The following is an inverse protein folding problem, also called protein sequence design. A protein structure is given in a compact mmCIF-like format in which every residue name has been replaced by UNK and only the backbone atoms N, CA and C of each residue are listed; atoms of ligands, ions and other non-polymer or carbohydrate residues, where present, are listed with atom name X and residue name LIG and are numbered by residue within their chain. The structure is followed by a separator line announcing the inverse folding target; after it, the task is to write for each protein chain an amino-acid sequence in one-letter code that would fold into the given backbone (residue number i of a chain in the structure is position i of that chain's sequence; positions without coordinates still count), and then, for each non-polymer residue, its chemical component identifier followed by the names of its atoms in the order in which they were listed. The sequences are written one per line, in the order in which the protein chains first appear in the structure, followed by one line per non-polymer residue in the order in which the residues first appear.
data_IF_165211551029
#
_entry.id   IF_165211551029
#
_cell.length_a   1.000
_cell.length_b   1.000
_cell.length_c   1.000
_cell.angle_alpha   90.00
_cell.angle_beta   90.00
_cell.angle_gamma   90.00
#
_symmetry.space_group_name_H-M   'P 1'
#
loop_
_entity.id
_entity.type
_entity.pdbx_description
1 polymer ?
#
# COMPACT_ATOMS: atom_id res chain seq x y z
N UNK A 1 42.09 10.79 -4.10
CA UNK A 1 42.50 11.84 -3.41
C UNK A 1 42.97 11.05 -1.94
N UNK A 2 42.71 9.98 -1.90
CA UNK A 2 42.16 9.21 -0.34
C UNK A 2 41.78 9.69 0.70
N UNK A 3 40.41 10.03 0.28
CA UNK A 3 39.31 9.91 1.26
C UNK A 3 38.81 9.02 1.73
N UNK A 4 38.31 8.57 3.00
CA UNK A 4 37.30 7.73 3.55
C UNK A 4 35.81 7.79 3.52
N UNK A 5 35.26 7.18 3.11
CA UNK A 5 33.81 7.54 2.86
C UNK A 5 33.22 6.72 3.99
N UNK A 6 32.10 7.19 5.13
CA UNK A 6 31.24 6.22 5.70
C UNK A 6 30.20 6.55 5.08
N UNK A 7 29.25 5.59 4.19
CA UNK A 7 27.94 5.84 3.84
C UNK A 7 26.59 5.06 4.40
N UNK A 8 25.94 5.56 5.02
CA UNK A 8 25.19 4.84 5.37
C UNK A 8 23.18 4.96 4.76
N UNK A 9 23.09 3.72 4.67
CA UNK A 9 21.94 3.46 3.69
C UNK A 9 20.90 2.49 3.97
N UNK A 10 20.18 1.82 3.85
CA UNK A 10 18.84 0.83 3.82
C UNK A 10 19.07 0.23 2.22
N UNK A 11 19.10 1.17 1.32
CA UNK A 11 18.92 0.64 -0.04
C UNK A 11 20.26 -0.22 -0.68
N UNK A 12 20.11 -1.71 -0.64
CA UNK A 12 21.39 -2.86 -0.86
C UNK A 12 21.94 -2.69 -2.06
N UNK A 13 21.01 -2.31 -3.12
CA UNK A 13 21.46 -1.73 -4.68
C UNK A 13 22.82 -0.92 -4.61
N UNK A 14 22.36 0.27 -3.83
CA UNK A 14 23.24 1.31 -3.58
C UNK A 14 24.86 0.83 -2.82
N UNK A 15 24.61 0.10 -1.73
CA UNK A 15 25.47 -0.67 -0.85
C UNK A 15 26.68 -1.51 -1.71
N UNK A 16 26.08 -2.62 -2.85
CA UNK A 16 26.91 -3.38 -3.72
C UNK A 16 27.67 -2.82 -4.49
N UNK A 17 26.94 -1.15 -4.93
CA UNK A 17 27.95 -0.83 -5.98
C UNK A 17 28.74 -0.22 -5.66
N UNK A 18 29.16 0.68 -4.30
CA UNK A 18 29.73 1.81 -3.74
C UNK A 18 30.74 1.41 -2.96
N UNK A 19 30.25 0.13 -1.58
CA UNK A 19 31.22 -0.22 -0.37
C UNK A 19 32.24 -1.46 -0.95
N UNK A 20 33.19 -0.56 0.03
CA UNK A 20 34.16 -2.05 0.18
C UNK A 20 34.62 -2.62 1.00
N UNK A 21 33.50 -2.37 1.75
CA UNK A 21 33.52 -3.04 3.04
C UNK A 21 31.70 -2.79 3.89
N UNK A 22 30.84 -3.55 4.21
CA UNK A 22 29.84 -3.67 4.93
C UNK A 22 29.77 -3.98 5.72
N UNK A 23 29.29 -2.84 6.97
CA UNK A 23 28.99 -3.47 8.49
C UNK A 23 28.01 -3.13 8.82
N UNK A 24 27.32 -4.09 9.34
CA UNK A 24 25.63 -4.34 9.37
C UNK A 24 25.63 -4.02 10.92
N UNK A 25 24.64 -3.58 10.96
CA UNK A 25 23.90 -2.69 12.71
C UNK A 25 22.30 -3.45 11.99
N UNK A 26 22.44 -3.82 13.43
CA UNK A 26 20.64 -4.35 14.20
C UNK A 26 20.21 -4.36 15.69
N UNK A 27 19.03 -3.18 15.49
CA UNK A 27 18.83 -2.89 17.07
C UNK A 27 19.76 -2.05 17.67
N UNK A 28 20.52 -1.46 17.30
CA UNK A 28 21.64 -1.01 17.66
C UNK A 28 22.89 -1.46 18.25
N UNK A 29 23.37 -2.39 17.48
CA UNK A 29 24.37 -2.95 17.57
C UNK A 29 24.66 -4.12 16.60
N UNK A 30 26.13 -3.95 16.58
CA UNK A 30 27.14 -4.02 15.42
C UNK A 30 27.04 -5.97 15.10
N UNK A 31 26.24 -6.37 13.97
CA UNK A 31 26.21 -7.92 13.92
C UNK A 31 27.08 -8.39 13.32
N UNK A 32 28.24 -7.71 12.51
CA UNK A 32 29.41 -7.89 12.24
C UNK A 32 29.88 -6.98 10.74
N UNK A 33 31.34 -6.64 10.48
CA UNK A 33 31.87 -6.29 8.98
C UNK A 33 32.30 -7.09 7.96
N UNK A 34 32.12 -6.96 6.85
CA UNK A 34 32.28 -8.01 5.77
C UNK A 34 32.95 -7.40 4.64
N UNK A 35 33.95 -7.95 3.85
CA UNK A 35 33.82 -7.58 2.49
C UNK A 35 32.85 -7.50 1.48
N UNK A 36 32.61 -6.20 1.14
CA UNK A 36 31.06 -6.22 -0.09
C UNK A 36 31.22 -7.60 -1.22
N UNK A 37 32.31 -7.74 -1.61
CA UNK A 37 32.24 -8.87 -2.60
C UNK A 37 32.52 -10.34 -2.02
N UNK A 38 32.18 -10.82 -0.61
CA UNK A 38 31.45 -11.79 -0.02
C UNK A 38 30.16 -11.38 0.66
N UNK A 39 29.33 -10.36 0.39
CA UNK A 39 28.22 -10.35 1.33
C UNK A 39 27.23 -10.37 -0.04
N UNK A 40 26.41 -11.23 0.02
CA UNK A 40 25.22 -11.20 -1.44
C UNK A 40 24.10 -10.46 -0.70
N UNK A 41 23.01 -9.64 -1.44
CA UNK A 41 21.92 -8.81 -1.12
C UNK A 41 21.05 -9.59 -0.04
N UNK A 42 21.12 -11.23 0.07
CA UNK A 42 20.24 -12.11 0.34
C UNK A 42 20.99 -12.12 1.65
N UNK A 43 22.57 -12.37 2.01
CA UNK A 43 22.92 -12.21 3.26
C UNK A 43 23.26 -11.13 4.11
N UNK A 44 23.21 -10.06 3.30
CA UNK A 44 22.67 -8.26 3.74
C UNK A 44 21.39 -8.38 4.62
N UNK A 45 20.63 -8.75 3.86
CA UNK A 45 19.12 -9.01 4.61
C UNK A 45 19.11 -9.99 5.81
N UNK A 46 19.62 -11.00 5.86
CA UNK A 46 19.55 -11.89 7.01
C UNK A 46 20.12 -11.59 8.09
N UNK A 47 20.89 -10.86 7.84
CA UNK A 47 22.18 -10.26 8.73
C UNK A 47 21.17 -9.08 9.52
N UNK A 48 20.89 -8.02 8.65
CA UNK A 48 19.94 -7.26 9.17
C UNK A 48 18.69 -7.69 10.25
N UNK A 49 17.77 -8.14 9.65
CA UNK A 49 16.21 -8.77 9.81
C UNK A 49 16.64 -9.51 11.33
N UNK A 50 18.00 -10.81 11.24
CA UNK A 50 18.23 -11.73 12.13
C UNK A 50 17.43 -13.08 11.99
N UNK A 51 16.51 -13.30 11.50
CA UNK A 51 15.75 -14.67 11.44
C UNK A 51 16.11 -14.99 9.80
N UNK A 52 16.20 -16.39 9.55
CA UNK A 52 16.06 -17.13 7.85
C UNK A 52 14.46 -16.56 7.68
N UNK A 53 15.05 -15.40 6.86
CA UNK A 53 14.07 -14.81 5.92
C UNK A 53 13.43 -16.21 4.99
N UNK A 54 12.99 -17.01 4.86
CA UNK A 54 12.35 -18.17 3.83
C UNK A 54 11.83 -17.33 2.58
N UNK A 55 11.42 -16.19 2.96
CA UNK A 55 11.59 -15.13 1.74
C UNK A 55 10.81 -13.62 2.22
N UNK A 56 11.85 -11.86 1.61
CA UNK A 56 11.15 -11.28 1.77
C UNK A 56 9.75 -10.81 1.89
N UNK A 57 9.10 -11.26 0.64
CA UNK A 57 7.85 -11.44 0.68
C UNK A 57 7.33 -13.16 1.41
N UNK A 58 5.48 -13.09 1.95
CA UNK A 58 4.97 -13.81 2.55
C UNK A 58 4.59 -14.68 0.74
N UNK A 59 3.98 -15.81 1.04
CA UNK A 59 3.17 -16.40 -0.24
C UNK A 59 1.82 -16.33 0.31
N UNK A 60 1.13 -15.18 -0.60
CA UNK A 60 -0.11 -14.64 -1.11
C UNK A 60 -1.19 -15.74 -1.08
N UNK A 61 -2.24 -15.67 -0.48
CA UNK A 61 -3.45 -16.56 -0.45
C UNK A 61 -3.72 -16.41 -1.73
N UNK A 62 -4.25 -17.66 -2.39
CA UNK A 62 -4.87 -17.61 -3.70
C UNK A 62 -6.44 -16.81 -3.70
N UNK A 63 -6.81 -16.30 -4.98
CA UNK A 63 -7.79 -15.54 -5.39
C UNK A 63 -8.94 -16.31 -6.29
N UNK A 64 -10.17 -16.40 -6.00
CA UNK A 64 -10.27 -17.21 -7.07
C UNK A 64 -10.82 -15.58 -8.54
N UNK A 65 -10.92 -16.10 -9.60
CA UNK A 65 -11.47 -15.28 -10.51
C UNK A 65 -12.58 -14.52 -10.87
N UNK A 66 -13.53 -15.92 -9.80
CA UNK A 66 -15.45 -15.82 -9.66
C UNK A 66 -15.56 -15.17 -8.20
N UNK A 67 -14.39 -14.51 -7.69
CA UNK A 67 -14.82 -14.19 -6.21
C UNK A 67 -15.62 -12.91 -6.27
N UNK A 68 -16.53 -12.58 -5.26
CA UNK A 68 -17.30 -11.21 -5.35
C UNK A 68 -16.77 -10.49 -5.50
N UNK A 69 -16.94 -9.63 -6.51
CA UNK A 69 -16.63 -8.05 -6.67
C UNK A 69 -17.21 -7.09 -5.46
N UNK A 70 -16.31 -6.64 -4.55
CA UNK A 70 -16.67 -5.51 -3.52
C UNK A 70 -16.34 -4.41 -3.57
N UNK A 71 -15.35 -4.03 -4.33
CA UNK A 71 -15.50 -2.92 -4.89
C UNK A 71 -15.62 -2.89 -6.60
N UNK A 72 -16.33 -1.66 -7.23
CA UNK A 72 -16.28 -1.69 -8.72
C UNK A 72 -16.50 0.21 -8.85
N UNK A 73 -15.04 0.44 -9.82
CA UNK A 73 -14.96 1.91 -9.76
C UNK A 73 -15.38 1.83 -11.75
N UNK A 74 -16.45 2.95 -12.10
CA UNK A 74 -16.81 2.68 -13.49
C UNK A 74 -16.30 4.45 -13.74
N UNK A 75 -16.07 4.46 -15.11
CA UNK A 75 -15.62 6.12 -15.70
C UNK A 75 -15.03 6.94 -14.89
N UNK A 76 -14.82 6.62 -13.86
CA UNK A 76 -13.84 7.82 -12.97
C UNK A 76 -13.23 8.53 -13.98
N UNK A 77 -12.96 10.08 -14.09
CA UNK A 77 -11.95 10.83 -15.09
C UNK A 77 -11.25 11.99 -13.79
N UNK A 78 -9.83 11.49 -13.87
CA UNK A 78 -9.04 12.53 -13.01
C UNK A 78 -9.31 13.91 -13.79
N UNK A 79 -8.51 14.13 -14.51
CA UNK A 79 -8.49 15.17 -15.70
C UNK A 79 -9.07 15.23 -16.61
N UNK A 80 -9.11 16.36 -17.18
CA UNK A 80 -10.23 16.80 -18.58
C UNK A 80 -9.64 15.87 -19.66
N UNK A 81 -8.76 15.79 -19.43
CA UNK A 81 -7.75 15.09 -20.83
C UNK A 81 -7.69 13.95 -20.72
N UNK A 82 -7.78 13.39 -19.93
CA UNK A 82 -7.47 11.39 -19.13
C UNK A 82 -8.55 10.76 -19.66
N UNK A 83 -8.42 9.87 -20.05
CA UNK A 83 -9.63 8.01 -20.61
C UNK A 83 -9.64 8.72 -19.17
N UNK A 84 -11.03 8.06 -19.49
CA UNK A 84 -12.06 7.34 -17.96
C UNK A 84 -11.36 6.25 -17.60
N UNK A 85 -11.19 5.49 -16.08
CA UNK A 85 -10.06 4.84 -15.39
C UNK A 85 -11.66 3.56 -14.88
N UNK A 86 -11.79 2.37 -15.41
CA UNK A 86 -12.57 1.74 -14.55
C UNK A 86 -11.68 0.81 -14.26
N UNK A 87 -12.09 0.17 -12.98
CA UNK A 87 -11.31 -1.14 -12.06
C UNK A 87 -12.17 -1.96 -11.31
N UNK A 88 -12.35 -3.14 -10.99
CA UNK A 88 -12.89 -3.98 -9.87
C UNK A 88 -11.82 -4.39 -8.90
N UNK A 89 -12.49 -4.59 -7.80
CA UNK A 89 -11.63 -5.17 -6.32
C UNK A 89 -12.12 -6.52 -6.00
N UNK A 90 -11.83 -7.63 -6.13
CA UNK A 90 -12.74 -8.64 -5.89
C UNK A 90 -12.28 -9.12 -4.09
N UNK A 91 -13.19 -10.01 -3.54
CA UNK A 91 -13.38 -10.47 -2.04
C UNK A 91 -11.94 -11.49 -2.26
N UNK A 92 -11.29 -10.64 -1.06
CA UNK A 92 -10.26 -11.25 -0.16
C UNK A 92 -8.75 -11.08 -1.58
N UNK A 93 -8.61 -10.04 -2.45
CA UNK A 93 -7.53 -9.67 -3.51
C UNK A 93 -6.64 -8.63 -2.83
N UNK A 94 -5.72 -8.57 -3.26
CA UNK A 94 -4.66 -7.80 -3.31
C UNK A 94 -4.42 -7.00 -5.04
N UNK A 95 -5.32 -5.87 -5.26
CA UNK A 95 -5.07 -5.12 -6.26
C UNK A 95 -3.99 -3.81 -5.81
N UNK A 96 -2.76 -4.17 -6.83
CA UNK A 96 -1.59 -3.28 -6.90
C UNK A 96 -1.94 -1.92 -8.05
N UNK A 97 -1.77 -1.33 -7.65
CA UNK A 97 -1.65 0.24 -8.29
C UNK A 97 -0.14 0.89 -7.99
N UNK A 98 0.59 0.42 -9.78
CA UNK A 98 2.07 1.12 -10.27
C UNK A 98 1.86 2.15 -10.92
N UNK A 99 2.98 2.68 -11.27
CA UNK A 99 2.89 4.19 -12.29
C UNK A 99 4.20 4.70 -11.68
N UNK A 100 4.76 5.89 -12.44
CA UNK A 100 6.13 6.84 -12.34
C UNK A 100 4.99 7.67 -11.12
N UNK A 101 6.30 8.12 -10.87
CA UNK A 101 5.84 9.42 -9.64
C UNK A 101 4.68 10.39 -10.28
N UNK A 102 4.05 11.10 -9.98
CA UNK A 102 2.69 11.81 -10.58
C UNK A 102 1.96 11.36 -11.45
N UNK A 103 1.81 9.74 -11.83
CA UNK A 103 0.64 9.15 -12.66
C UNK A 103 -0.64 9.15 -12.40
N UNK A 104 -0.98 9.58 -10.76
CA UNK A 104 -2.55 9.66 -10.46
C UNK A 104 -2.53 8.82 -9.42
N UNK A 105 -2.00 7.69 -9.03
CA UNK A 105 -2.35 6.69 -8.03
C UNK A 105 -3.37 6.66 -6.98
N UNK A 106 -2.52 7.64 -6.49
CA UNK A 106 -3.09 8.38 -5.03
C UNK A 106 -4.39 9.34 -5.25
N UNK A 107 -4.43 10.01 -6.58
CA UNK A 107 -5.32 10.75 -6.52
C UNK A 107 -6.37 10.39 -6.98
N UNK A 108 -6.71 8.67 -7.97
CA UNK A 108 -7.46 7.95 -8.39
C UNK A 108 -8.00 7.58 -6.74
N UNK A 109 -7.72 7.20 -6.18
CA UNK A 109 -7.72 6.78 -4.66
C UNK A 109 -8.80 8.04 -4.11
N UNK A 110 -8.09 8.94 -3.69
CA UNK A 110 -8.75 10.05 -2.92
C UNK A 110 -10.10 10.83 -4.07
N UNK A 111 -10.21 10.29 -4.96
CA UNK A 111 -11.19 10.61 -6.02
C UNK A 111 -12.05 9.85 -5.66
N UNK A 112 -12.23 8.04 -5.56
CA UNK A 112 -12.85 7.25 -5.32
C UNK A 112 -13.63 7.80 -3.64
N UNK A 113 -12.84 7.82 -2.67
CA UNK A 113 -13.36 7.98 -1.77
C UNK A 113 -13.57 9.61 -1.34
N UNK A 114 -14.06 10.27 -2.13
CA UNK A 114 -14.39 11.64 -2.10
C UNK A 114 -13.65 12.46 -1.34
N UNK A 115 -12.27 12.31 -0.98
CA UNK A 115 -11.15 13.09 -0.95
C UNK A 115 -10.94 14.17 -1.92
N UNK A 116 -11.07 14.07 -2.81
CA UNK A 116 -10.76 15.09 -4.50
C UNK A 116 -12.01 14.68 -5.24
N UNK A 117 -12.19 15.85 -5.57
CA UNK A 117 -12.99 16.22 -6.63
C UNK A 117 -12.73 15.11 -8.06
N UNK A 118 -13.50 14.74 -8.75
CA UNK A 118 -13.35 14.36 -10.22
C UNK A 118 -13.15 15.46 -11.08
N UNK A 119 -12.88 15.01 -12.42
CA UNK A 119 -12.57 16.21 -13.38
C UNK A 119 -14.00 16.55 -14.15
N UNK A 120 -14.65 17.57 -14.62
CA UNK A 120 -15.95 18.43 -14.42
C UNK A 120 -16.18 17.52 -15.88
N UNK A 121 -17.72 17.10 -15.45
CA UNK A 121 -18.65 16.30 -16.57
C UNK A 121 -17.90 14.88 -16.94
N UNK A 122 -16.88 14.39 -15.23
CA UNK A 122 -16.87 12.80 -15.70
C UNK A 122 -18.45 12.30 -14.31
N UNK A 123 -18.75 11.64 -15.25
CA UNK A 123 -19.80 10.17 -15.47
C UNK A 123 -19.64 9.39 -14.09
N UNK A 124 -18.68 9.03 -13.86
CA UNK A 124 -18.28 7.75 -13.52
C UNK A 124 -18.92 7.82 -11.54
N UNK A 125 -18.80 6.66 -11.94
CA UNK A 125 -19.84 6.02 -10.38
C UNK A 125 -18.33 4.76 -9.63
N UNK A 126 -19.05 4.62 -8.06
CA UNK A 126 -18.04 3.92 -7.52
C UNK A 126 -19.72 3.12 -6.77
N UNK A 127 -19.56 1.65 -6.60
CA UNK A 127 -20.48 0.91 -6.52
C UNK A 127 -19.32 0.11 -5.23
N UNK A 128 -20.03 0.07 -3.93
CA UNK A 128 -19.67 -1.61 -2.91
C UNK A 128 -20.46 -2.39 -3.06
N UNK A 129 -20.08 -3.89 -3.01
CA UNK A 129 -20.91 -4.92 -3.21
C UNK A 129 -22.17 -5.17 -3.97
N UNK A 130 -21.93 -4.09 -5.11
CA UNK A 130 -23.23 -3.82 -5.88
C UNK A 130 -23.82 -2.96 -5.65
N UNK A 131 -24.23 -1.82 -4.50
CA UNK A 131 -24.64 -0.82 -4.54
C UNK A 131 -23.63 0.16 -5.02
N UNK A 132 -24.51 1.38 -5.43
CA UNK A 132 -23.80 2.66 -5.98
C UNK A 132 -23.67 3.54 -4.50
N UNK A 133 -22.60 3.92 -4.43
CA UNK A 133 -21.85 4.74 -3.36
C UNK A 133 -21.33 6.14 -4.24
N UNK A 134 -22.00 7.27 -3.33
CA UNK A 134 -21.08 8.42 -3.16
C UNK A 134 -20.50 8.96 -1.90
N UNK A 135 -19.29 8.72 -1.74
CA UNK A 135 -18.34 9.20 -0.76
C UNK A 135 -18.27 10.62 -0.65
N UNK A 136 -18.63 11.63 0.12
CA UNK A 136 -18.32 13.09 0.51
C UNK A 136 -17.36 13.42 1.03
N UNK A 137 -17.26 12.09 2.00
CA UNK A 137 -15.88 12.18 3.13
C UNK A 137 -15.14 10.90 3.54
N UNK A 138 -14.43 10.85 4.05
CA UNK A 138 -13.67 9.65 4.53
C UNK A 138 -14.22 9.08 5.86
N UNK A 139 -15.02 9.89 6.28
CA UNK A 139 -16.24 9.25 7.50
C UNK A 139 -17.02 8.29 6.82
N UNK A 140 -17.66 8.83 5.35
CA UNK A 140 -18.93 7.83 4.66
C UNK A 140 -18.34 6.51 4.20
N UNK A 141 -17.31 6.25 3.90
CA UNK A 141 -16.09 5.40 3.38
C UNK A 141 -16.03 4.69 4.08
N UNK A 142 -15.77 4.91 6.05
CA UNK A 142 -15.31 4.19 6.80
C UNK A 142 -16.31 3.66 7.45
N UNK A 143 -17.78 4.54 7.49
CA UNK A 143 -18.80 3.29 7.90
C UNK A 143 -19.79 2.51 7.21
N UNK A 144 -19.01 2.36 5.66
CA UNK A 144 -19.18 1.53 4.93
C UNK A 144 -18.49 0.25 4.81
N UNK A 145 -17.34 0.03 5.48
CA UNK A 145 -16.03 -0.69 5.93
C UNK A 145 -15.21 -0.73 5.07
N UNK A 146 -14.62 1.01 5.14
CA UNK A 146 -13.72 1.31 3.89
C UNK A 146 -12.93 1.90 4.42
N UNK A 147 -11.44 1.59 4.57
CA UNK A 147 -10.87 2.32 5.29
C UNK A 147 -9.23 2.62 4.22
N UNK A 148 -8.76 4.14 4.98
CA UNK A 148 -7.44 4.31 3.97
C UNK A 148 -6.71 4.77 5.01
N UNK A 149 -5.66 4.34 4.49
CA UNK A 149 -3.94 4.75 5.15
C UNK A 149 -3.32 5.15 4.15
N UNK A 150 -3.53 6.87 4.23
CA UNK A 150 -2.79 7.77 3.82
C UNK A 150 -1.04 7.72 3.53
N UNK A 151 -0.19 7.79 2.36
CA UNK A 151 0.77 7.92 2.55
C UNK A 151 2.02 9.08 3.09
N UNK A 152 0.99 10.08 3.54
CA UNK A 152 1.58 11.18 4.63
C UNK A 152 1.31 10.48 6.35
N UNK A 153 2.22 9.63 6.61
CA UNK A 153 1.95 9.34 7.54
C UNK A 153 2.17 10.24 8.97
N UNK A 154 2.77 11.54 8.90
CA UNK A 154 3.17 12.86 9.63
C UNK A 154 2.29 13.88 9.61
N UNK A 155 2.01 13.62 8.47
CA UNK A 155 0.72 15.37 7.92
C UNK A 155 -0.74 15.09 8.33
N UNK A 156 -0.82 13.66 7.94
CA UNK A 156 -2.42 13.41 7.66
C UNK A 156 -2.82 11.83 8.41
N UNK A 157 -1.71 10.93 8.71
CA UNK A 157 -1.94 9.79 9.60
C UNK A 157 -1.62 9.80 10.88
N UNK A 158 -1.06 10.36 11.44
CA UNK A 158 -1.01 10.42 13.11
C UNK A 158 -0.98 12.03 13.60
N UNK A 159 -1.24 12.15 14.68
CA UNK A 159 -1.57 13.37 15.75
C UNK A 159 0.11 13.29 16.26
N UNK A 160 1.36 13.48 15.84
CA UNK A 160 2.86 13.13 16.12
C UNK A 160 3.09 13.54 17.63
N UNK A 161 2.13 15.00 18.09
CA UNK A 161 2.39 15.27 19.39
C UNK A 161 1.40 14.89 20.25
N UNK A 162 0.65 13.92 20.53
CA UNK A 162 -0.55 13.04 20.86
C UNK A 162 0.00 11.59 21.22
N UNK A 163 -0.73 11.24 22.67
CA UNK A 163 -0.40 10.17 23.14
C UNK A 163 -0.28 8.64 21.95
N UNK A 164 -0.21 7.97 22.24
CA UNK A 164 -0.12 6.34 21.46
C UNK A 164 -1.54 6.25 21.76
N UNK A 165 -2.07 6.14 22.73
CA UNK A 165 -3.41 5.72 22.59
C UNK A 165 -4.36 6.28 22.26
N UNK A 166 -4.54 7.71 22.48
CA UNK A 166 -5.44 8.70 21.46
C UNK A 166 -5.28 8.66 20.41
N UNK A 167 -4.09 8.42 19.43
CA UNK A 167 -3.92 8.04 18.21
C UNK A 167 -4.54 6.43 17.58
N UNK A 168 -4.45 5.74 18.54
CA UNK A 168 -5.08 4.27 17.89
C UNK A 168 -6.57 4.25 17.98
N UNK A 169 -7.23 5.33 19.17
CA UNK A 169 -8.62 5.07 19.21
C UNK A 169 -9.18 6.02 18.29
N UNK A 170 -8.63 6.75 17.87
CA UNK A 170 -9.30 8.04 17.20
C UNK A 170 -10.11 7.56 16.02
N UNK A 171 -9.88 6.76 15.38
CA UNK A 171 -10.69 5.83 13.69
C UNK A 171 -11.59 5.27 14.07
N UNK A 172 -11.57 4.58 15.72
CA UNK A 172 -12.79 3.27 16.67
C UNK A 172 -13.61 4.12 17.67
N UNK A 173 -13.07 5.45 17.89
CA UNK A 173 -13.95 5.95 18.74
C UNK A 173 -15.94 5.45 19.40
N UNK A 174 -16.36 5.03 18.73
CA UNK A 174 -17.83 4.74 18.59
C UNK A 174 -17.85 3.31 19.05
N UNK A 175 -16.34 2.57 19.18
CA UNK A 175 -16.64 1.18 20.04
C UNK A 175 -15.94 1.54 21.17
N UNK A 176 -15.45 2.48 21.93
CA UNK A 176 -15.08 2.65 23.13
C UNK A 176 -15.67 3.78 23.76
N UNK A 177 -16.80 4.54 23.14
CA UNK A 177 -17.54 5.22 23.77
C UNK A 177 -19.05 5.46 23.08
N UNK A 178 -19.69 5.77 24.43
CA UNK A 178 -21.09 5.85 24.24
C UNK A 178 -21.52 7.64 24.36
N UNK A 179 -20.90 8.20 25.41
CA UNK A 179 -21.42 9.19 26.10
C UNK A 179 -19.94 9.65 26.37
N UNK A 180 -18.62 8.92 27.05
CA UNK A 180 -17.72 9.20 27.67
C UNK A 180 -16.80 8.00 26.86
N UNK A 181 -15.36 8.30 26.72
CA UNK A 181 -14.59 7.64 26.78
C UNK A 181 -14.44 6.40 28.05
N UNK A 182 -14.70 5.28 27.23
CA UNK A 182 -14.19 4.18 28.24
C UNK A 182 -13.07 3.66 28.33
N UNK A 183 -11.96 4.60 28.90
CA UNK A 183 -10.40 4.17 28.91
C UNK A 183 -10.03 2.96 29.00
N UNK A 184 -10.75 2.65 29.75
CA UNK A 184 -10.07 0.70 30.28
C UNK A 184 -10.45 0.54 29.14
N UNK A 185 -11.20 0.16 28.27
CA UNK A 185 -11.68 -0.06 27.13
C UNK A 185 -10.41 -0.22 25.91
N UNK A 186 -10.49 0.70 25.67
CA UNK A 186 -9.51 1.60 24.85
C UNK A 186 -8.02 1.35 25.24
N UNK A 187 -7.61 1.25 26.52
CA UNK A 187 -6.33 0.73 26.90
C UNK A 187 -6.21 -1.03 26.58
N UNK A 188 -6.95 -1.84 27.24
CA UNK A 188 -7.34 -2.62 26.55
C UNK A 188 -6.67 -3.39 25.00
N UNK A 189 -8.00 -2.58 24.20
CA UNK A 189 -7.75 -2.46 22.87
C UNK A 189 -6.37 -2.28 22.51
N UNK A 190 -5.40 -1.26 22.84
CA UNK A 190 -4.43 -0.84 22.35
C UNK A 190 -3.70 -2.30 22.88
N UNK A 191 -3.50 -2.77 23.90
CA UNK A 191 -2.64 -3.67 24.40
C UNK A 191 -2.87 -4.64 23.72
N UNK A 192 -3.48 -5.19 22.92
CA UNK A 192 -4.17 -6.58 21.97
C UNK A 192 -3.13 -5.68 20.81
N UNK A 193 -3.49 -4.37 20.52
CA UNK A 193 -2.87 -4.31 19.15
C UNK A 193 -0.87 -4.20 19.46
N UNK A 194 -0.94 -3.46 20.52
CA UNK A 194 1.17 -3.47 20.58
C UNK A 194 1.47 -4.89 20.33
N UNK A 195 0.68 -5.90 20.89
CA UNK A 195 0.66 -7.44 20.46
C UNK A 195 0.82 -8.17 19.15
N UNK A 196 -0.19 -7.72 18.38
CA UNK A 196 -0.53 -8.29 17.26
C UNK A 196 0.55 -7.16 16.03
N UNK A 197 0.90 -6.18 16.55
CA UNK A 197 1.67 -5.22 15.20
C UNK A 197 3.17 -5.26 15.75
N UNK A 198 3.27 -6.08 17.16
CA UNK A 198 4.37 -6.09 17.63
C UNK A 198 5.15 -4.13 17.63
N UNK A 199 4.19 -3.57 18.41
CA UNK A 199 4.78 -2.02 18.47
C UNK A 199 5.35 -1.79 19.28
N UNK A 200 6.91 -1.24 19.28
CA UNK A 200 7.87 -1.32 20.22
C UNK A 200 8.16 -0.18 20.61
N UNK A 201 8.09 0.34 22.27
CA UNK A 201 8.16 1.64 22.66
C UNK A 201 8.65 1.41 23.84
N UNK A 202 9.66 2.39 24.19
CA UNK A 202 10.21 2.73 25.93
C UNK A 202 8.99 2.52 26.69
N UNK A 203 7.93 4.00 26.56
CA UNK A 203 6.91 4.57 27.41
C UNK A 203 5.52 4.41 26.50
N UNK A 204 4.47 4.23 27.16
CA UNK A 204 3.36 4.43 26.30
C UNK A 204 2.93 6.15 26.51
N UNK A 205 3.45 6.58 27.10
CA UNK A 205 2.87 7.73 27.53
C UNK A 205 3.53 8.95 26.48
N UNK A 206 4.76 8.30 25.90
CA UNK A 206 5.40 9.11 24.81
C UNK A 206 4.47 9.62 23.89
N UNK A 207 4.72 10.81 23.07
CA UNK A 207 3.98 11.35 22.15
C UNK A 207 4.77 10.52 20.59
N UNK A 208 3.29 10.30 19.77
CA UNK A 208 3.69 9.47 18.54
C UNK A 208 4.84 9.65 17.53
N UNK A 209 4.94 10.93 17.99
CA UNK A 209 6.13 11.36 16.91
C UNK A 209 7.73 10.72 17.72
N UNK A 210 7.60 10.34 18.60
CA UNK A 210 8.67 9.68 19.11
C UNK A 210 9.00 8.49 18.95
N UNK A 211 7.96 7.40 18.13
CA UNK A 211 8.29 6.35 17.51
C UNK A 211 9.22 6.20 16.72
N UNK A 212 10.07 5.52 16.25
CA UNK A 212 10.70 4.86 14.74
C UNK A 212 9.85 5.07 13.88
N UNK A 213 10.14 5.50 12.88
CA UNK A 213 9.50 5.21 11.76
C UNK A 213 8.49 3.99 11.26
N UNK A 214 9.29 2.93 11.55
CA UNK A 214 8.44 1.51 11.07
C UNK A 214 7.90 1.23 12.06
N UNK A 215 7.39 1.75 13.46
CA UNK A 215 6.72 1.65 14.98
C UNK A 215 5.37 2.94 14.87
N UNK A 216 5.82 3.66 13.84
CA UNK A 216 4.53 4.87 13.63
C UNK A 216 3.90 4.28 12.50
N UNK A 217 4.23 3.58 11.65
CA UNK A 217 3.67 2.57 10.70
C UNK A 217 3.01 1.85 11.04
N UNK A 218 3.55 0.81 12.15
CA UNK A 218 2.64 -0.03 12.86
C UNK A 218 1.28 0.33 13.72
N UNK A 219 1.40 1.80 14.35
CA UNK A 219 0.56 2.14 14.92
C UNK A 219 -0.86 2.82 14.23
N UNK A 220 -0.05 3.43 12.78
CA UNK A 220 -0.79 3.35 11.78
C UNK A 220 -1.80 2.61 11.23
N UNK A 221 -1.24 1.55 10.93
CA UNK A 221 -2.07 0.57 10.96
C UNK A 221 -3.12 -0.29 12.13
N UNK A 222 -2.49 -0.32 12.91
CA UNK A 222 -3.17 -0.60 14.21
C UNK A 222 -4.34 0.16 13.90
N UNK A 223 -4.20 1.54 14.05
CA UNK A 223 -5.50 2.75 14.08
C UNK A 223 -6.85 2.17 13.22
N UNK A 224 -5.99 2.22 11.80
CA UNK A 224 -7.15 2.10 10.95
C UNK A 224 -7.64 0.59 10.98
N UNK A 225 -7.29 -0.68 11.46
CA UNK A 225 -7.73 -1.78 11.36
C UNK A 225 -8.65 -2.66 12.71
N UNK A 226 -8.36 -1.44 13.42
CA UNK A 226 -9.20 -1.39 15.17
C UNK A 226 -11.06 -0.65 14.68
N UNK A 227 -10.99 -0.09 13.13
CA UNK A 227 -12.32 0.09 12.51
C UNK A 227 -13.19 -1.34 12.12
N UNK A 228 -12.09 -2.46 12.19
CA UNK A 228 -12.80 -3.43 11.27
C UNK A 228 -12.90 -3.10 10.15
N UNK A 229 -12.31 -2.75 9.02
CA UNK A 229 -12.77 -2.15 7.38
C UNK A 229 -12.52 -3.52 6.57
N UNK A 230 -13.94 -4.08 5.75
CA UNK A 230 -13.61 -5.13 4.78
C UNK A 230 -12.99 -4.66 3.73
N UNK A 231 -12.83 -3.50 3.27
CA UNK A 231 -11.89 -3.33 2.51
C UNK A 231 -10.56 -1.75 2.72
N UNK A 232 -9.26 -2.08 2.72
CA UNK A 232 -8.64 -1.40 3.17
C UNK A 232 -7.49 -1.01 1.51
N UNK A 233 -7.54 0.50 1.88
CA UNK A 233 -6.84 1.23 0.52
C UNK A 233 -5.59 1.94 1.55
N UNK A 234 -4.34 1.00 0.82
CA UNK A 234 -2.75 1.37 1.54
C UNK A 234 -2.37 2.12 0.30
N UNK A 235 -1.68 3.27 0.78
CA UNK A 235 -0.63 4.16 -0.07
C UNK A 235 0.69 4.35 0.87
N UNK A 236 1.53 4.00 -0.46
CA UNK A 236 2.84 3.69 0.24
C UNK A 236 3.23 3.41 1.58
N UNK A 237 2.73 1.95 1.75
CA UNK A 237 3.18 1.17 3.31
C UNK A 237 4.08 1.45 3.63
N UNK A 238 5.28 1.45 3.08
CA UNK A 238 6.62 1.04 3.44
C UNK A 238 7.49 1.91 2.97
N UNK A 239 7.72 3.20 2.96
CA UNK A 239 7.78 4.59 2.64
C UNK A 239 8.41 4.96 3.57
N UNK A 240 9.50 4.96 3.60
CA UNK A 240 10.58 5.63 4.51
C UNK A 240 11.00 4.56 5.87
N UNK A 241 10.91 3.25 6.03
CA UNK A 241 11.09 2.13 6.58
C UNK A 241 12.03 1.32 6.38
N UNK A 242 12.79 0.66 7.04
CA UNK A 242 13.93 -0.41 7.50
C UNK A 242 13.38 -1.57 6.88
N UNK A 243 14.23 -2.59 6.25
CA UNK A 243 13.99 -3.47 5.25
C UNK A 243 13.20 -4.76 6.32
N UNK A 244 13.38 -4.32 8.00
CA UNK A 244 12.83 -5.41 8.68
C UNK A 244 11.88 -4.85 8.69
N UNK A 245 11.19 -4.27 8.89
CA UNK A 245 9.97 -3.47 9.37
C UNK A 245 8.92 -3.90 7.70
N UNK A 246 9.65 -3.77 6.88
CA UNK A 246 9.01 -4.21 5.76
C UNK A 246 8.70 -5.40 5.42
N UNK A 247 9.35 -6.42 5.57
CA UNK A 247 8.98 -7.64 6.07
C UNK A 247 7.71 -7.99 6.67
N UNK A 248 7.70 -7.98 7.61
CA UNK A 248 6.57 -7.13 8.94
C UNK A 248 5.47 -6.63 8.23
N UNK A 249 5.41 -5.83 7.59
CA UNK A 249 4.04 -5.57 7.28
C UNK A 249 3.59 -6.01 6.03
N UNK A 250 4.31 -6.91 4.97
CA UNK A 250 4.79 -7.85 4.27
C UNK A 250 3.45 -9.04 4.35
N UNK A 251 4.03 -9.51 5.41
CA UNK A 251 3.23 -10.57 6.12
C UNK A 251 2.15 -10.13 6.98
N UNK A 252 2.07 -9.34 7.71
CA UNK A 252 0.69 -8.88 8.16
C UNK A 252 -0.22 -8.62 7.08
N UNK A 253 0.31 -8.29 5.95
CA UNK A 253 -0.70 -7.98 4.52
C UNK A 253 -1.34 -8.85 4.40
N UNK A 254 -0.76 -10.03 3.84
CA UNK A 254 -0.96 -11.76 3.54
C UNK A 254 -1.55 -12.31 5.15
N UNK A 255 -1.34 -11.90 5.87
CA UNK A 255 -2.44 -12.51 7.45
C UNK A 255 -3.59 -11.66 7.20
N UNK A 256 -3.78 -10.33 6.31
CA UNK A 256 -5.26 -9.39 6.63
C UNK A 256 -5.90 -10.52 5.17
N UNK A 257 -5.23 -10.85 3.97
CA UNK A 257 -5.83 -11.04 3.39
C UNK A 257 -6.34 -12.59 3.36
N UNK A 258 -5.73 -13.59 3.90
CA UNK A 258 -5.96 -14.63 4.78
C UNK A 258 -7.21 -14.52 5.33
N UNK A 259 -7.31 -13.48 6.61
CA UNK A 259 -8.77 -13.49 7.51
C UNK A 259 -9.44 -12.90 6.74
N UNK A 260 -9.82 -12.72 5.43
CA UNK A 260 -11.16 -12.45 4.08
C UNK A 260 -11.20 -10.93 4.09
N UNK A 261 -10.13 -9.99 4.13
CA UNK A 261 -10.00 -8.21 3.97
C UNK A 261 -9.77 -8.66 2.38
N UNK A 262 -10.14 -7.26 1.75
CA UNK A 262 -9.62 -7.17 0.17
C UNK A 262 -9.09 -5.88 0.18
N UNK A 263 -7.82 -5.70 -0.42
CA UNK A 263 -6.83 -4.50 -0.86
C UNK A 263 -6.55 -3.83 -2.08
N UNK A 264 -6.59 -2.82 -1.82
CA UNK A 264 -6.14 -2.12 -2.66
C UNK A 264 -4.91 -1.27 -2.24
N UNK A 265 -3.31 -1.96 -2.84
CA UNK A 265 -1.66 -1.54 -2.83
C UNK A 265 -1.51 -0.68 -3.58
N UNK A 266 -1.14 0.35 -3.16
CA UNK A 266 -0.36 1.66 -3.63
C UNK A 266 0.65 1.64 -3.66
N UNK A 267 1.45 1.51 -4.55
CA UNK A 267 2.92 1.99 -4.32
C UNK A 267 4.16 2.18 -5.16
N UNK A 268 5.03 2.92 -4.99
CA UNK A 268 6.44 3.39 -5.70
C UNK A 268 7.31 2.48 -5.73
N UNK A 269 7.33 1.14 -5.31
CA UNK A 269 8.43 0.19 -5.00
C UNK A 269 7.67 -0.83 -5.78
N UNK A 270 7.98 -1.26 -7.08
CA UNK A 270 7.40 -2.22 -7.97
C UNK A 270 7.94 -3.49 -7.22
N UNK A 271 8.98 -3.86 -6.98
CA UNK A 271 8.95 -5.05 -5.99
C UNK A 271 8.21 -5.88 -5.41
N UNK A 272 7.53 -4.00 -4.48
CA UNK A 272 6.63 -4.51 -3.48
C UNK A 272 5.14 -4.86 -4.35
N UNK A 273 4.99 -3.89 -4.98
CA UNK A 273 3.67 -4.36 -6.31
C UNK A 273 3.59 -5.88 -6.25
N UNK A 274 4.33 -6.20 -7.34
CA UNK A 274 4.87 -7.77 -7.79
C UNK A 274 4.96 -8.65 -6.79
N UNK A 275 5.33 -8.41 -5.20
CA UNK A 275 5.48 -9.55 -4.59
C UNK A 275 4.10 -9.65 -3.76
N UNK A 276 3.45 -8.98 -3.33
CA UNK A 276 2.22 -8.58 -2.78
C UNK A 276 0.51 -8.53 -3.69
N UNK A 277 0.74 -8.21 -4.96
CA UNK A 277 -0.36 -8.38 -5.39
C UNK A 277 -0.76 -9.38 -6.47
N UNK A 278 -2.50 -9.79 -6.24
CA UNK A 278 -2.85 -10.61 -7.22
C UNK A 278 -3.05 -10.12 -8.74
N UNK A 279 -3.34 -8.97 -8.98
CA UNK A 279 -3.10 -8.16 -10.03
C UNK A 279 -2.77 -6.68 -9.63
N UNK A 280 -2.04 -6.06 -11.16
CA UNK A 280 -1.86 -4.14 -11.00
C UNK A 280 -2.45 -4.47 -11.75
N UNK A 281 -2.59 -2.79 -11.32
CA UNK A 281 -3.74 -2.02 -12.19
C UNK A 281 -2.21 -0.65 -12.73
N UNK A 282 -1.62 -0.79 -13.73
CA UNK A 282 -0.66 0.41 -13.88
C UNK A 282 -1.36 1.75 -14.63
N UNK A 283 -0.95 2.45 -13.86
CA UNK A 283 -0.95 4.03 -14.49
C UNK A 283 -0.48 4.55 -15.20
N UNK A 284 -0.30 5.38 -16.16
CA UNK A 284 0.43 6.68 -17.16
C UNK A 284 -0.61 7.63 -17.10
N UNK A 285 -0.09 8.79 -16.62
CA UNK A 285 -1.15 10.05 -17.35
C UNK A 285 -2.42 10.08 -16.56
N UNK A 286 -2.23 9.72 -15.10
CA UNK A 286 -3.84 10.08 -14.87
C UNK A 286 -5.36 8.88 -14.86
N UNK A 287 -4.57 8.04 -16.23
CA UNK A 287 -5.72 6.65 -16.05
C UNK A 287 -4.99 5.63 -15.96
N UNK A 288 -5.64 4.65 -16.14
CA UNK A 288 -5.45 3.22 -16.26
C UNK A 288 -4.46 2.64 -17.38
N UNK A 289 -4.00 2.52 -17.77
CA UNK A 289 -2.68 2.23 -18.92
C UNK A 289 -3.22 0.65 -19.30
N UNK A 290 -2.86 -0.19 -18.77
CA UNK A 290 -3.19 -1.60 -18.36
C UNK A 290 -3.79 -2.33 -17.23
N UNK A 291 -4.01 -3.38 -16.97
CA UNK A 291 -3.98 -4.39 -15.64
C UNK A 291 -3.48 -5.59 -15.99
N UNK A 292 -2.53 -6.00 -15.61
CA UNK A 292 -1.77 -7.22 -15.33
C UNK A 292 -2.17 -8.72 -14.31
N UNK A 293 -2.12 -9.70 -14.81
CA UNK A 293 -2.55 -11.01 -13.98
C UNK A 293 -1.32 -11.62 -14.26
N UNK A 294 -1.09 -12.66 -13.53
CA UNK A 294 -0.61 -13.73 -13.29
C UNK A 294 1.01 -13.72 -14.10
N UNK A 295 1.54 -14.34 -15.22
CA UNK A 295 2.80 -14.31 -15.41
C UNK A 295 3.28 -12.93 -15.74
N UNK A 296 2.06 -11.73 -16.25
CA UNK A 296 2.41 -10.73 -16.94
C UNK A 296 2.48 -9.66 -16.02
N UNK A 297 2.63 -10.15 -14.67
CA UNK A 297 2.90 -9.10 -13.31
C UNK A 297 4.60 -9.04 -13.40
N UNK A 298 5.21 -8.69 -14.10
CA UNK A 298 7.08 -8.76 -14.12
C UNK A 298 7.17 -6.88 -14.46
N UNK A 299 8.25 -6.54 -14.01
CA UNK A 299 9.00 -5.34 -14.14
C UNK A 299 8.83 -4.99 -15.59
N UNK A 300 9.47 -5.19 -16.28
CA UNK A 300 9.75 -4.37 -17.77
C UNK A 300 8.17 -4.67 -18.39
N UNK A 301 7.14 -5.74 -17.73
CA UNK A 301 5.44 -5.15 -18.16
C UNK A 301 4.84 -4.35 -17.36
N UNK A 302 5.09 -3.95 -16.72
CA UNK A 302 4.97 -2.41 -15.22
C UNK A 302 5.12 -1.73 -15.96
N UNK A 303 7.07 -1.68 -16.18
CA UNK A 303 7.07 -0.58 -16.53
C UNK A 303 6.82 0.14 -18.49
N UNK A 304 6.62 -0.67 -19.34
CA UNK A 304 6.21 -0.68 -20.45
C UNK A 304 4.97 0.10 -20.47
N UNK A 305 3.66 -0.24 -19.51
CA UNK A 305 2.88 0.32 -19.37
C UNK A 305 2.77 1.78 -18.33
N UNK A 306 3.91 1.91 -17.37
CA UNK A 306 4.01 2.93 -16.70
C UNK A 306 4.23 4.39 -17.35
N UNK A 307 5.12 3.97 -18.82
CA UNK A 307 5.59 4.86 -19.76
C UNK A 307 5.13 5.26 -21.09
N UNK A 308 3.34 4.61 -20.82
CA UNK A 308 2.63 4.50 -22.22
C UNK A 308 3.18 3.94 -23.27
N UNK A 309 4.36 3.19 -23.36
CA UNK A 309 4.78 2.16 -24.63
C UNK A 309 3.72 1.30 -24.76
N UNK A 310 2.99 0.85 -23.90
CA UNK A 310 1.80 -0.36 -24.32
C UNK A 310 0.83 -0.03 -23.66
N UNK A 311 -0.26 -0.13 -24.40
CA UNK A 311 -1.91 0.35 -24.12
C UNK A 311 -2.84 -0.92 -24.16
N UNK A 312 -3.22 -1.29 -23.69
CA UNK A 312 -4.28 -2.32 -23.25
C UNK A 312 -5.79 -1.85 -23.79
N UNK A 313 -5.91 -0.97 -23.84
CA UNK A 313 -7.18 -0.03 -23.83
C UNK A 313 -7.32 0.42 -25.36
N UNK A 314 -6.17 0.62 -26.01
CA UNK A 314 -6.15 1.02 -27.12
C UNK A 314 -6.60 0.25 -28.25
N UNK A 315 -6.08 -1.07 -28.13
CA UNK A 315 -6.39 -2.45 -28.52
C UNK A 315 -7.77 -2.70 -28.71
N UNK A 316 -8.54 -2.63 -28.04
CA UNK A 316 -9.67 -2.58 -27.79
C UNK A 316 -11.09 -2.18 -28.54
N UNK A 317 -10.51 -0.71 -29.01
CA UNK A 317 -10.99 0.05 -30.11
C UNK A 317 -11.10 -0.02 -31.32
N UNK A 318 -9.80 -0.44 -31.85
CA UNK A 318 -9.12 -0.76 -32.95
C UNK A 318 -9.93 -2.21 -33.76
N UNK A 319 -10.17 -2.82 -32.85
CA UNK A 319 -11.00 -3.97 -33.13
C UNK A 319 -12.65 -4.10 -33.49
N UNK A 320 -12.65 -2.70 -32.73
CA UNK A 320 -14.26 -2.74 -32.99
C UNK A 320 -14.86 -1.79 -34.16
N UNK A 321 -13.46 -1.14 -34.51
CA UNK A 321 -13.89 -0.55 -35.39
C UNK A 321 -13.55 -0.82 -37.70
N UNK A 322 -12.82 -1.80 -37.11
CA UNK A 322 -12.45 -2.36 -38.55
C UNK A 322 -13.57 -3.95 -38.88
N UNK A 323 -14.36 -4.19 -37.55
CA UNK A 323 -15.61 -5.03 -37.60
C UNK A 323 -16.59 -4.31 -38.49
N UNK A 324 -17.11 -3.07 -38.93
CA UNK A 324 -17.69 -1.89 -39.62
C UNK A 324 -18.01 -1.83 -41.23
N UNK A 325 -16.84 -2.10 -41.53
CA UNK A 325 -16.48 -1.81 -42.83
C UNK A 325 -17.07 -3.07 -44.18
N UNK A 326 -17.40 -4.02 -43.74
CA UNK A 326 -17.49 -4.86 -44.59
C UNK A 326 -19.17 -5.80 -44.88
N UNK A 327 -20.09 -4.61 -44.56
CA UNK A 327 -20.92 -4.39 -45.58
C UNK A 327 -22.07 -3.79 -46.07
N UNK A 328 -21.17 -3.71 -47.01
CA UNK A 328 -22.49 -2.77 -48.29
C UNK A 328 -21.15 -3.17 -49.66
N UNK A 329 -21.30 -4.33 -50.33
CA UNK A 329 -21.36 -4.07 -51.65
C UNK A 329 -22.30 -5.26 -52.29
#
# INVERSE_FOLDING_TARGET
DGVAIVFISHKLDEIEQIADVITVLRDGELVGSYPAAQLSKDDMVRLMVGRELNSLFPEMPKVSNEAEIVLRVNNLRLQDNATPSSFELRKGEVLGFSGLVGSGRTALMETVLGLRKPAKGSIGSVELRGERVDFKQLSAARNKGVAYLTKDRKGSGLLLEKGLVFNFSLFSLHKVSSLLIDTKKEEVAFEKAIETFDIRMKDRSIPAGNLSGGNQQKLLLAKILEAEPSIIIIDEPTRGIDIGTKSQIYHFIAQLIASGHSLILISSDITEVIGLSHRVAVMYRSEISGVLEGDEIEEVEIMRYATGLKNKLSHQNELTEDGTSNAKA
#
